data_IF_197334299526
#
_entry.id   IF_197334299526
#
_cell.length_a   1.000
_cell.length_b   1.000
_cell.length_c   1.000
_cell.angle_alpha   90.00
_cell.angle_beta   90.00
_cell.angle_gamma   90.00
#
_symmetry.space_group_name_H-M   'P 1'
#
loop_
_entity.id
_entity.type
_entity.pdbx_description
1 polymer ?
#
# COMPACT_ATOMS: atom_id res chain seq x y z
N UNK A 1 31.46 -8.98 -0.19
CA UNK A 1 31.03 -7.61 0.35
C UNK A 1 31.93 -6.35 0.18
N UNK A 2 31.72 -5.17 -0.47
CA UNK A 2 32.69 -4.44 -0.60
C UNK A 2 33.18 -3.65 0.50
N UNK A 3 34.32 -3.27 0.49
CA UNK A 3 35.04 -2.40 1.93
C UNK A 3 34.41 -1.17 2.33
N UNK A 4 33.63 -0.96 1.49
CA UNK A 4 32.15 0.87 1.44
C UNK A 4 31.18 -0.07 2.58
N UNK A 5 30.94 -0.87 1.75
CA UNK A 5 29.50 -1.86 2.75
C UNK A 5 29.96 -1.79 4.39
N UNK A 6 30.98 -1.84 4.70
CA UNK A 6 31.70 -2.54 5.38
C UNK A 6 32.00 -1.64 6.69
N UNK A 7 32.34 -0.09 5.88
CA UNK A 7 32.28 0.90 6.64
C UNK A 7 31.25 1.47 7.24
N UNK A 8 30.36 1.67 6.18
CA UNK A 8 28.87 2.02 6.22
C UNK A 8 28.20 1.27 7.67
N UNK A 9 28.55 -0.07 7.58
CA UNK A 9 27.36 -0.72 8.90
C UNK A 9 28.46 -0.51 9.83
N UNK A 10 30.04 0.18 10.24
CA UNK A 10 30.38 -0.05 11.23
C UNK A 10 29.83 1.73 11.70
N UNK A 11 29.74 2.82 10.96
CA UNK A 11 29.19 3.48 11.15
C UNK A 11 27.86 3.54 11.80
N UNK A 12 26.80 2.86 11.47
CA UNK A 12 25.71 2.62 11.39
C UNK A 12 25.86 2.19 13.27
N UNK A 13 26.74 1.59 13.36
CA UNK A 13 26.67 0.69 14.71
C UNK A 13 27.10 1.96 15.88
N UNK A 14 28.17 2.47 14.85
CA UNK A 14 28.58 3.70 16.19
C UNK A 14 27.69 4.73 16.23
N UNK A 15 26.80 5.04 15.55
CA UNK A 15 26.14 6.05 15.72
C UNK A 15 24.51 5.69 16.07
N UNK A 16 24.62 4.54 15.96
CA UNK A 16 23.30 3.40 17.15
C UNK A 16 23.89 3.79 18.86
N UNK A 17 24.97 3.54 18.81
CA UNK A 17 25.65 3.82 20.03
C UNK A 17 25.93 5.15 20.89
N UNK A 18 26.10 5.98 20.05
CA UNK A 18 25.89 7.55 20.45
C UNK A 18 24.84 7.72 20.48
N UNK A 19 23.64 7.52 19.71
CA UNK A 19 22.30 8.24 20.60
C UNK A 19 21.83 7.18 21.86
N UNK A 20 22.23 6.09 21.88
CA UNK A 20 21.91 5.50 23.36
C UNK A 20 22.39 6.02 24.48
N UNK A 21 23.59 6.32 23.79
CA UNK A 21 25.20 7.20 24.55
C UNK A 21 24.09 8.69 25.32
N UNK A 22 23.92 9.34 24.38
CA UNK A 22 22.69 10.53 24.80
C UNK A 22 21.20 10.32 25.60
N UNK A 23 20.97 9.22 24.72
CA UNK A 23 19.19 9.23 25.98
C UNK A 23 19.50 8.46 27.19
N UNK A 24 20.57 7.74 28.01
CA UNK A 24 20.64 7.53 28.76
C UNK A 24 21.65 8.33 29.86
N UNK A 25 22.06 9.44 28.78
CA UNK A 25 23.33 10.36 29.70
C UNK A 25 22.18 11.48 30.44
N UNK A 26 21.12 11.75 29.34
CA UNK A 26 19.83 13.15 29.64
C UNK A 26 18.76 12.38 30.23
N UNK A 27 18.33 11.37 30.58
CA UNK A 27 17.38 10.09 31.25
C UNK A 27 17.44 9.70 32.19
N UNK A 28 19.07 10.03 32.65
CA UNK A 28 19.27 9.24 34.18
C UNK A 28 19.28 10.82 34.72
N UNK A 29 19.84 12.12 34.65
CA UNK A 29 20.02 13.29 35.06
C UNK A 29 18.67 14.41 35.27
N UNK A 30 17.87 13.95 34.98
CA UNK A 30 15.98 13.93 34.73
C UNK A 30 15.10 13.16 35.75
N UNK A 31 15.42 12.86 37.11
CA UNK A 31 14.77 12.45 38.02
C UNK A 31 14.10 13.72 38.98
N UNK A 32 14.01 14.22 38.03
CA UNK A 32 12.53 14.85 38.95
C UNK A 32 10.98 15.10 38.29
N UNK A 33 10.44 14.11 38.05
CA UNK A 33 9.16 13.96 37.95
C UNK A 33 8.56 15.16 38.22
N UNK A 34 8.10 16.09 37.82
CA UNK A 34 7.43 17.15 38.07
C UNK A 34 6.24 16.72 37.72
N UNK A 35 5.23 15.69 38.58
CA UNK A 35 4.31 15.48 38.14
C UNK A 35 3.19 16.00 38.17
N UNK A 36 3.21 17.61 36.74
CA UNK A 36 2.19 18.90 37.40
C UNK A 36 0.74 17.86 36.70
N UNK A 37 -0.49 17.97 37.76
CA UNK A 37 -1.22 16.89 37.22
C UNK A 37 -2.54 17.99 36.36
N UNK A 38 -2.31 19.01 36.21
CA UNK A 38 -2.92 20.34 35.68
C UNK A 38 -2.50 20.77 34.13
N UNK A 39 -2.67 19.57 33.10
CA UNK A 39 -3.01 20.01 31.84
C UNK A 39 -3.94 19.12 31.50
N UNK A 40 -5.06 19.89 30.89
CA UNK A 40 -6.00 19.34 30.30
C UNK A 40 -5.81 17.70 29.37
N UNK A 41 -6.26 16.97 29.67
CA UNK A 41 -6.47 15.66 29.21
C UNK A 41 -7.46 15.17 27.91
N UNK A 42 -7.99 16.73 27.54
CA UNK A 42 -9.46 16.24 26.51
C UNK A 42 -8.61 15.54 25.49
N UNK A 43 -7.69 16.20 24.51
CA UNK A 43 -7.57 15.89 23.40
C UNK A 43 -7.31 14.69 23.16
N UNK A 44 -6.11 13.98 23.99
CA UNK A 44 -5.00 12.87 24.86
C UNK A 44 -5.91 11.30 24.16
N UNK A 45 -6.70 11.63 24.99
CA UNK A 45 -8.11 10.53 25.21
C UNK A 45 -8.46 9.48 24.03
N UNK A 46 -9.16 11.05 22.95
CA UNK A 46 -9.92 10.79 21.93
C UNK A 46 -8.65 9.82 20.70
N UNK A 47 -7.62 10.72 20.93
CA UNK A 47 -6.90 10.80 19.67
C UNK A 47 -6.04 8.55 20.24
N UNK A 48 -6.13 8.53 21.06
CA UNK A 48 -5.46 6.91 21.62
C UNK A 48 -6.48 6.08 20.93
N UNK A 49 -7.76 6.49 21.32
CA UNK A 49 -9.17 5.79 20.39
C UNK A 49 -8.99 5.60 19.24
N UNK A 50 -8.86 6.49 18.01
CA UNK A 50 -8.81 6.34 17.04
C UNK A 50 -7.46 5.53 16.45
N UNK A 51 -6.70 6.11 17.15
CA UNK A 51 -5.36 5.14 16.85
C UNK A 51 -5.27 3.10 17.28
N UNK A 52 -6.01 3.02 18.40
CA UNK A 52 -6.51 2.24 18.23
C UNK A 52 -7.59 0.96 17.42
N UNK A 53 -8.30 1.84 17.26
CA UNK A 53 -9.50 1.20 15.51
C UNK A 53 -8.94 1.69 14.57
N UNK A 54 -7.51 2.05 14.61
CA UNK A 54 -7.17 2.05 13.03
C UNK A 54 -6.04 1.22 13.36
N UNK A 55 -5.78 0.69 13.74
CA UNK A 55 -4.65 -0.80 14.57
C UNK A 55 -5.50 -1.61 14.05
N UNK A 56 -6.69 -1.75 15.40
CA UNK A 56 -7.68 -2.67 14.97
C UNK A 56 -8.14 -3.33 13.22
N UNK A 57 -8.28 -2.29 12.58
CA UNK A 57 -8.63 -2.45 10.90
C UNK A 57 -8.01 -2.48 10.34
N UNK A 58 -6.09 -2.75 10.66
CA UNK A 58 -5.29 -2.88 9.92
C UNK A 58 -5.05 -4.31 9.95
N UNK A 59 -4.91 -4.93 11.38
CA UNK A 59 -5.17 -6.41 11.54
C UNK A 59 -6.20 -7.05 11.03
N UNK A 60 -7.48 -6.67 11.12
CA UNK A 60 -8.65 -7.16 10.32
C UNK A 60 -8.43 -7.34 8.26
N UNK A 61 -7.78 -6.02 7.95
CA UNK A 61 -7.58 -6.23 6.85
C UNK A 61 -6.59 -7.24 6.23
N UNK A 62 -5.42 -7.43 7.12
CA UNK A 62 -4.46 -8.34 7.16
C UNK A 62 -4.49 -9.56 7.10
N UNK A 63 -5.45 -10.07 8.00
CA UNK A 63 -6.18 -11.69 7.88
C UNK A 63 -7.54 -11.83 6.85
N UNK A 64 -8.18 -10.64 6.47
CA UNK A 64 -8.73 -10.88 5.81
C UNK A 64 -8.33 -11.09 4.12
N UNK A 65 -7.00 -10.18 4.06
CA UNK A 65 -6.38 -10.51 2.77
C UNK A 65 -5.15 -11.89 2.67
N UNK A 66 -4.52 -12.43 3.78
CA UNK A 66 -3.91 -13.85 4.24
C UNK A 66 -5.52 -14.43 3.60
N UNK A 67 -6.34 -14.60 4.11
CA UNK A 67 -7.25 -15.63 3.92
C UNK A 67 -7.65 -15.23 2.21
N UNK A 68 -8.06 -14.69 1.50
CA UNK A 68 -8.22 -14.25 0.05
C UNK A 68 -6.34 -14.80 -0.83
N UNK A 69 -5.35 -14.20 -0.13
CA UNK A 69 -4.08 -15.01 -0.85
C UNK A 69 -4.27 -16.80 -0.52
N UNK A 70 -4.66 -17.49 0.16
CA UNK A 70 -4.98 -18.64 0.84
C UNK A 70 -6.36 -19.13 -0.42
N UNK A 71 -7.01 -18.68 -0.40
CA UNK A 71 -8.29 -18.87 -1.60
C UNK A 71 -7.23 -18.92 -2.75
N UNK A 72 -6.49 -18.01 -3.29
CA UNK A 72 -5.89 -18.01 -4.83
C UNK A 72 -5.05 -19.25 -4.98
N UNK A 73 -4.52 -19.65 -4.03
CA UNK A 73 -3.34 -20.91 -3.80
C UNK A 73 -4.30 -22.25 -4.03
N UNK A 74 -5.35 -22.19 -3.57
CA UNK A 74 -6.19 -23.37 -3.92
C UNK A 74 -6.56 -23.24 -4.76
N UNK A 75 -7.51 -22.29 -5.49
CA UNK A 75 -7.67 -22.21 -6.90
C UNK A 75 -7.02 -22.46 -7.80
N UNK A 76 -5.79 -21.74 -7.75
CA UNK A 76 -4.61 -22.18 -8.66
C UNK A 76 -4.38 -23.92 -8.94
N UNK A 77 -4.31 -24.54 -7.56
CA UNK A 77 -3.95 -25.56 -7.15
C UNK A 77 -4.99 -26.48 -7.89
N UNK A 78 -6.45 -26.19 -8.05
CA UNK A 78 -7.62 -26.85 -8.08
C UNK A 78 -7.82 -26.42 -10.01
N UNK A 79 -7.55 -25.17 -10.55
CA UNK A 79 -7.07 -25.28 -12.17
C UNK A 79 -6.28 -25.79 -12.91
N UNK A 80 -4.70 -26.44 -11.99
CA UNK A 80 -4.46 -27.26 -12.61
C UNK A 80 -4.34 -28.62 -12.94
N UNK A 81 -4.82 -29.26 -11.76
CA UNK A 81 -5.70 -30.30 -11.27
C UNK A 81 -6.69 -30.69 -12.84
N UNK A 82 -7.84 -29.80 -12.77
CA UNK A 82 -8.48 -29.85 -13.99
C UNK A 82 -8.23 -29.47 -15.42
N UNK A 83 -7.01 -28.34 -15.34
CA UNK A 83 -6.34 -28.74 -16.65
C UNK A 83 -5.51 -29.81 -17.18
N UNK A 84 -5.05 -30.88 -16.46
CA UNK A 84 -4.36 -31.66 -16.40
C UNK A 84 -5.53 -32.86 -16.68
N UNK A 85 -6.71 -32.98 -15.88
CA UNK A 85 -7.44 -33.64 -16.22
C UNK A 85 -8.40 -33.51 -17.88
N UNK A 86 -8.59 -32.34 -18.28
CA UNK A 86 -9.18 -32.11 -19.33
C UNK A 86 -8.24 -32.45 -20.52
N UNK A 87 -7.26 -32.24 -20.19
CA UNK A 87 -5.68 -32.65 -21.57
C UNK A 87 -5.90 -34.29 -21.52
N UNK A 88 -5.81 -34.78 -20.32
CA UNK A 88 -5.89 -36.34 -20.54
C UNK A 88 -7.49 -36.47 -21.56
N UNK A 89 -8.24 -36.54 -21.02
CA UNK A 89 -9.84 -37.04 -21.89
C UNK A 89 -9.96 -36.16 -22.87
N UNK A 90 -9.18 -35.24 -23.32
CA UNK A 90 -9.03 -34.73 -24.80
C UNK A 90 -8.03 -35.45 -25.73
N UNK A 91 -7.50 -36.30 -24.54
CA UNK A 91 -6.49 -36.77 -25.60
C UNK A 91 -7.31 -38.20 -25.96
N UNK A 92 -7.56 -39.38 -24.79
CA UNK A 92 -8.87 -39.76 -25.11
C UNK A 92 -9.97 -39.66 -26.01
N UNK A 93 -10.54 -38.83 -26.13
CA UNK A 93 -11.63 -38.65 -27.59
C UNK A 93 -10.54 -38.44 -28.57
N UNK A 94 -9.26 -38.18 -28.39
CA UNK A 94 -8.66 -38.23 -30.29
C UNK A 94 -8.66 -39.15 -30.39
N UNK A 95 -8.10 -40.02 -29.61
CA UNK A 95 -8.22 -41.73 -30.09
C UNK A 95 -9.65 -42.84 -30.27
N UNK A 96 -10.35 -42.32 -29.54
CA UNK A 96 -11.97 -42.30 -30.13
C UNK A 96 -12.43 -42.31 -31.61
N UNK A 97 -11.96 -40.80 -32.03
CA UNK A 97 -12.45 -40.25 -33.02
C UNK A 97 -11.19 -41.02 -33.88
N UNK A 98 -10.09 -41.65 -33.86
CA UNK A 98 -9.38 -41.79 -34.62
C UNK A 98 -9.99 -43.34 -34.93
N UNK A 99 -10.21 -44.07 -33.89
CA UNK A 99 -10.57 -45.28 -33.93
C UNK A 99 -11.93 -45.69 -34.30
N UNK A 100 -12.85 -44.61 -34.32
CA UNK A 100 -14.30 -44.08 -35.05
C UNK A 100 -14.06 -44.43 -36.54
N UNK A 101 -13.06 -43.63 -36.93
CA UNK A 101 -12.35 -43.36 -38.30
C UNK A 101 -12.07 -44.90 -38.74
N UNK A 102 -11.00 -45.15 -38.29
CA UNK A 102 -10.52 -47.01 -39.01
C UNK A 102 -11.90 -47.74 -39.34
N UNK A 103 -12.63 -47.58 -38.12
CA UNK A 103 -13.98 -48.59 -38.64
C UNK A 103 -14.85 -48.45 -39.20
N UNK A 104 -15.22 -46.94 -39.68
CA UNK A 104 -15.82 -46.42 -40.81
C UNK A 104 -15.26 -47.24 -42.16
N UNK A 105 -14.02 -46.91 -41.91
CA UNK A 105 -13.46 -47.10 -43.36
C UNK A 105 -13.33 -48.87 -43.84
N UNK A 106 -13.28 -49.53 -42.55
CA UNK A 106 -12.69 -50.69 -42.31
C UNK A 106 -14.87 -51.64 -42.73
N UNK A 107 -15.88 -50.80 -42.16
CA UNK A 107 -17.21 -51.19 -42.29
C UNK A 107 -17.07 -50.75 -44.33
N UNK A 108 -16.87 -49.77 -44.71
CA UNK A 108 -17.37 -49.32 -45.97
C UNK A 108 -16.38 -50.20 -46.76
N UNK A 109 -15.23 -50.80 -46.58
CA UNK A 109 -14.24 -51.67 -47.55
C UNK A 109 -15.68 -53.12 -47.65
N UNK A 110 -16.00 -53.20 -46.02
CA UNK A 110 -16.42 -54.48 -45.90
C UNK A 110 -18.13 -54.66 -46.74
N UNK A 111 -18.74 -53.65 -47.13
CA UNK A 111 -19.69 -53.31 -47.75
C UNK A 111 -19.27 -53.15 -49.50
N UNK A 112 -18.39 -52.75 -50.03
CA UNK A 112 -18.17 -52.63 -51.03
C UNK A 112 -17.93 -54.17 -51.35
N UNK A 113 -16.66 -55.11 -51.08
CA UNK A 113 -16.40 -56.41 -51.06
C UNK A 113 -18.02 -57.22 -51.31
N UNK A 114 -18.83 -56.59 -50.55
CA UNK A 114 -20.85 -57.54 -50.55
C UNK A 114 -20.98 -57.64 -51.83
N UNK A 115 -20.97 -56.29 -52.13
CA UNK A 115 -21.49 -56.06 -53.54
C UNK A 115 -21.12 -56.60 -54.83
N UNK A 116 -19.87 -57.21 -54.81
CA UNK A 116 -19.34 -57.96 -55.53
C UNK A 116 -19.97 -58.97 -56.39
N UNK A 117 -20.27 -59.37 -57.76
CA UNK A 117 -21.49 -59.98 -58.68
C UNK A 117 -21.08 -61.82 -58.15
N UNK A 118 -19.71 -61.96 -57.89
CA UNK A 118 -19.30 -63.61 -57.81
C UNK A 118 -19.32 -63.99 -56.31
N UNK A 119 -19.38 -64.08 -55.64
CA UNK A 119 -19.36 -64.32 -53.92
C UNK A 119 -20.74 -65.53 -53.83
N UNK A 120 -19.55 -66.65 -53.06
CA UNK A 120 -20.69 -67.83 -53.10
C UNK A 120 -21.16 -67.39 -51.37
N UNK A 121 -22.15 -68.11 -51.66
CA UNK A 121 -23.18 -68.42 -49.67
C UNK A 121 -22.57 -68.29 -48.68
N UNK A 122 -21.56 -69.33 -48.48
CA UNK A 122 -20.63 -69.07 -47.43
C UNK A 122 -20.04 -67.88 -46.97
N UNK A 123 -18.68 -67.21 -48.08
CA UNK A 123 -18.58 -65.93 -48.27
C UNK A 123 -19.37 -64.56 -47.63
N UNK A 124 -20.34 -65.02 -48.62
CA UNK A 124 -21.14 -64.05 -48.35
C UNK A 124 -21.66 -63.38 -46.66
N UNK A 125 -22.00 -64.83 -45.80
CA UNK A 125 -22.40 -64.87 -44.64
C UNK A 125 -21.01 -64.92 -43.57
N UNK A 126 -19.96 -64.90 -44.13
CA UNK A 126 -19.00 -64.51 -43.27
C UNK A 126 -18.64 -63.07 -43.63
N UNK A 127 -18.86 -62.50 -44.60
CA UNK A 127 -18.95 -61.37 -44.75
C UNK A 127 -20.27 -60.06 -44.00
N UNK A 128 -20.98 -60.77 -43.79
CA UNK A 128 -22.26 -60.24 -43.03
C UNK A 128 -21.74 -60.47 -41.96
N UNK A 129 -21.31 -61.08 -40.77
CA UNK A 129 -20.89 -61.45 -39.64
C UNK A 129 -19.94 -60.52 -39.14
N UNK A 130 -18.65 -60.50 -40.12
CA UNK A 130 -17.80 -59.51 -40.12
C UNK A 130 -18.24 -58.14 -39.52
N UNK A 131 -18.74 -57.56 -40.89
CA UNK A 131 -19.66 -56.53 -40.93
C UNK A 131 -20.78 -56.14 -39.63
N UNK A 132 -21.38 -57.17 -39.22
CA UNK A 132 -22.26 -57.14 -37.90
C UNK A 132 -21.20 -56.76 -36.82
N UNK A 133 -20.32 -57.49 -36.78
CA UNK A 133 -19.33 -57.20 -35.28
C UNK A 133 -18.38 -56.05 -35.73
N UNK A 134 -18.03 -55.09 -36.20
CA UNK A 134 -17.88 -53.85 -36.79
C UNK A 134 -18.35 -53.15 -36.57
N UNK A 135 -19.81 -53.17 -37.46
CA UNK A 135 -20.77 -52.12 -36.46
C UNK A 135 -21.13 -52.35 -35.27
N UNK A 136 -21.47 -53.22 -34.61
CA UNK A 136 -21.39 -53.53 -32.93
C UNK A 136 -19.73 -52.83 -32.32
N UNK A 137 -18.81 -53.15 -32.86
CA UNK A 137 -17.87 -52.41 -32.30
C UNK A 137 -17.33 -50.68 -32.49
N UNK A 138 -18.55 -50.05 -33.45
CA UNK A 138 -18.33 -48.77 -34.34
C UNK A 138 -19.40 -47.80 -32.81
N UNK A 139 -20.65 -49.03 -32.59
CA UNK A 139 -21.41 -48.30 -31.75
C UNK A 139 -21.03 -48.23 -30.46
N UNK A 140 -20.13 -49.07 -30.06
CA UNK A 140 -19.77 -49.24 -28.42
C UNK A 140 -18.85 -47.96 -28.52
N UNK A 141 -17.68 -48.02 -29.34
CA UNK A 141 -17.03 -46.56 -29.58
C UNK A 141 -17.36 -45.17 -29.52
N UNK A 142 -18.76 -44.99 -30.29
CA UNK A 142 -18.96 -44.13 -30.27
C UNK A 142 -20.12 -43.66 -28.97
N UNK A 143 -20.30 -44.77 -28.26
CA UNK A 143 -21.13 -44.71 -26.58
C UNK A 143 -20.40 -44.10 -25.63
N UNK A 144 -18.75 -44.43 -26.15
CA UNK A 144 -17.89 -44.34 -24.73
C UNK A 144 -17.18 -42.90 -25.20
N UNK A 145 -17.07 -42.40 -26.36
CA UNK A 145 -16.64 -41.11 -27.27
C UNK A 145 -17.76 -40.21 -26.70
N UNK A 146 -19.03 -40.51 -26.37
CA UNK A 146 -20.54 -39.32 -26.58
C UNK A 146 -20.12 -39.39 -24.53
N UNK A 147 -20.40 -40.18 -23.80
CA UNK A 147 -20.37 -40.32 -22.43
C UNK A 147 -18.85 -39.42 -21.88
N UNK A 148 -17.68 -39.96 -22.24
CA UNK A 148 -16.21 -38.81 -22.12
C UNK A 148 -16.11 -37.50 -22.58
N UNK A 149 -17.16 -37.30 -23.84
CA UNK A 149 -17.43 -35.45 -24.04
C UNK A 149 -18.16 -35.34 -23.33
N UNK A 150 -19.26 -35.69 -22.38
CA UNK A 150 -20.34 -35.06 -21.55
C UNK A 150 -19.59 -34.72 -20.25
N UNK A 151 -18.85 -35.68 -20.19
CA UNK A 151 -17.81 -36.05 -18.46
C UNK A 151 -16.97 -34.79 -18.77
N UNK A 152 -16.46 -34.08 -19.98
CA UNK A 152 -15.10 -33.65 -20.44
C UNK A 152 -16.07 -32.08 -20.55
N UNK A 153 -16.83 -31.78 -21.14
CA UNK A 153 -17.68 -30.83 -21.17
C UNK A 153 -18.28 -29.89 -19.41
N UNK A 154 -18.53 -31.09 -18.13
CA UNK A 154 -18.68 -30.42 -17.01
C UNK A 154 -17.51 -29.80 -16.75
N UNK A 155 -16.79 -31.29 -16.67
CA UNK A 155 -14.93 -30.19 -16.13
C UNK A 155 -14.89 -28.72 -16.86
N UNK A 156 -14.99 -28.81 -18.06
CA UNK A 156 -14.85 -27.36 -18.80
C UNK A 156 -15.53 -26.55 -18.25
N UNK A 157 -16.73 -26.46 -17.48
CA UNK A 157 -17.64 -25.57 -17.38
C UNK A 157 -17.29 -25.04 -15.55
N UNK A 158 -16.68 -26.36 -15.12
CA UNK A 158 -16.28 -26.02 -13.41
C UNK A 158 -14.64 -25.68 -13.44
N UNK A 159 -14.02 -25.58 -14.72
CA UNK A 159 -12.54 -24.54 -14.51
C UNK A 159 -13.07 -23.13 -15.22
N UNK A 160 -14.17 -23.17 -15.87
CA UNK A 160 -14.82 -21.42 -16.36
C UNK A 160 -14.90 -21.30 -14.99
N UNK A 161 -16.34 -21.53 -14.10
CA UNK A 161 -16.46 -20.76 -13.01
C UNK A 161 -14.97 -20.83 -11.77
N UNK A 162 -14.05 -21.59 -12.19
CA UNK A 162 -13.22 -21.19 -11.33
C UNK A 162 -12.16 -20.05 -11.36
N UNK A 163 -11.96 -20.02 -12.66
CA UNK A 163 -11.35 -18.63 -13.72
C UNK A 163 -12.05 -17.87 -13.35
N UNK A 164 -13.65 -17.78 -13.16
CA UNK A 164 -14.01 -16.21 -12.89
C UNK A 164 -13.96 -15.92 -11.08
N UNK A 165 -13.93 -16.84 -10.35
CA UNK A 165 -13.59 -16.66 -9.12
C UNK A 165 -12.12 -16.59 -9.00
N UNK A 166 -11.42 -16.64 -9.57
CA UNK A 166 -10.10 -16.53 -9.26
C UNK A 166 -9.38 -14.52 -9.68
N UNK A 167 -10.54 -14.41 -11.05
CA UNK A 167 -10.76 -12.87 -11.42
C UNK A 167 -10.86 -11.93 -9.95
N UNK A 168 -12.15 -12.72 -9.91
CA UNK A 168 -12.53 -11.83 -8.51
C UNK A 168 -11.74 -11.55 -7.47
N UNK A 169 -10.90 -12.45 -6.76
CA UNK A 169 -10.28 -12.90 -6.20
C UNK A 169 -9.00 -11.66 -6.43
N UNK A 170 -8.25 -11.52 -7.11
CA UNK A 170 -7.07 -11.09 -7.90
C UNK A 170 -7.72 -9.54 -7.84
N UNK A 171 -9.48 -8.94 -7.87
CA UNK A 171 -9.92 -7.76 -8.03
C UNK A 171 -9.46 -6.88 -6.50
N UNK A 172 -10.37 -8.31 -5.48
CA UNK A 172 -10.61 -8.11 -3.52
C UNK A 172 -9.04 -7.75 -3.39
N UNK A 173 -8.26 -8.25 -3.94
CA UNK A 173 -6.41 -8.25 -3.12
C UNK A 173 -6.16 -6.72 -3.36
N UNK A 174 -6.43 -6.75 -4.64
CA UNK A 174 -5.79 -5.24 -5.15
C UNK A 174 -6.50 -4.08 -4.80
N UNK A 175 -7.46 -4.19 -4.29
CA UNK A 175 -8.56 -3.21 -3.26
C UNK A 175 -8.26 -3.33 -1.82
N UNK A 176 -8.00 -4.38 -1.17
CA UNK A 176 -7.67 -4.50 -0.20
C UNK A 176 -6.31 -4.19 0.03
N UNK A 177 -5.36 -4.20 -0.54
CA UNK A 177 -3.98 -3.72 -0.56
C UNK A 177 -3.83 -2.13 -0.70
N UNK A 178 -4.78 -1.16 -1.43
CA UNK A 178 -5.33 -0.07 -1.18
C UNK A 178 -6.05 0.63 -0.29
N UNK A 179 -7.27 0.03 0.44
CA UNK A 179 -7.56 0.87 2.30
C UNK A 179 -6.62 0.15 2.81
N UNK A 180 -5.80 -0.82 2.61
CA UNK A 180 -4.59 -1.08 3.99
C UNK A 180 -3.79 -0.30 3.77
N UNK A 181 -3.17 0.49 2.44
CA UNK A 181 -2.45 1.62 2.05
C UNK A 181 -2.98 2.66 2.83
N UNK A 182 -4.37 2.86 2.56
CA UNK A 182 -4.75 4.19 3.10
C UNK A 182 -5.22 4.18 5.00
N UNK A 183 -5.44 3.48 5.47
CA UNK A 183 -5.43 3.02 7.07
C UNK A 183 -3.85 2.93 7.33
N UNK A 184 -3.01 2.51 7.03
CA UNK A 184 -1.82 2.94 7.47
C UNK A 184 -1.03 4.39 7.34
N UNK A 185 -1.67 4.57 6.35
CA UNK A 185 -1.40 6.36 6.01
C UNK A 185 -2.21 7.24 6.67
N UNK A 186 -3.55 6.67 7.77
CA UNK A 186 -4.29 7.69 8.19
C UNK A 186 -3.71 7.71 9.75
N UNK A 187 -2.98 6.52 10.30
CA UNK A 187 -2.48 5.89 11.45
C UNK A 187 -1.53 6.78 11.68
N UNK A 188 -0.19 6.98 10.28
CA UNK A 188 1.05 7.95 10.57
C UNK A 188 0.58 9.31 11.03
N UNK A 189 -0.41 10.00 10.49
CA UNK A 189 -0.84 10.74 10.62
C UNK A 189 -1.52 11.39 11.98
N UNK A 190 -2.36 10.24 12.68
CA UNK A 190 -3.02 10.33 13.91
C UNK A 190 -1.77 10.07 14.79
N UNK A 191 -0.38 9.45 14.54
CA UNK A 191 0.64 9.26 15.39
C UNK A 191 1.81 10.61 15.32
N UNK A 192 1.69 11.23 14.72
CA UNK A 192 2.37 12.67 13.92
C UNK A 192 1.45 13.89 14.88
N UNK A 193 0.12 13.74 14.69
CA UNK A 193 -0.66 14.39 15.91
C UNK A 193 -0.41 14.53 17.29
N UNK A 194 -0.80 13.46 17.46
CA UNK A 194 -0.48 12.93 19.25
C UNK A 194 1.24 13.24 19.25
N UNK A 195 2.14 13.02 18.81
CA UNK A 195 3.62 13.34 19.29
C UNK A 195 3.45 15.06 19.52
N UNK A 196 2.75 15.41 18.41
CA UNK A 196 3.19 17.31 18.31
C UNK A 196 2.43 17.60 19.54
N UNK A 197 1.13 17.01 19.72
CA UNK A 197 0.07 17.17 20.76
C UNK A 197 0.97 17.73 22.12
N UNK A 198 1.58 16.16 22.10
CA UNK A 198 2.29 15.76 23.87
C UNK A 198 3.69 17.16 23.84
N UNK A 199 4.43 17.27 22.77
CA UNK A 199 5.21 18.32 22.50
C UNK A 199 5.05 19.15 22.63
N UNK A 200 3.58 19.94 22.40
CA UNK A 200 2.92 21.31 22.66
C UNK A 200 2.63 21.63 24.03
N UNK A 201 2.12 20.53 24.49
CA UNK A 201 1.99 20.48 26.11
C UNK A 201 2.81 20.45 27.11
N UNK A 202 3.91 19.72 26.67
CA UNK A 202 5.43 19.92 27.51
C UNK A 202 5.97 21.00 27.37
N UNK A 203 5.88 21.80 26.31
CA UNK A 203 5.80 23.40 25.98
C UNK A 203 5.52 24.57 26.81
N UNK A 204 3.81 24.25 26.81
CA UNK A 204 3.51 25.39 27.85
C UNK A 204 3.34 25.19 29.06
N UNK A 205 3.73 23.48 29.35
CA UNK A 205 4.51 23.71 30.60
C UNK A 205 5.31 24.48 30.98
N UNK A 206 6.50 24.05 30.65
CA UNK A 206 7.92 25.05 30.74
C UNK A 206 7.59 26.14 30.28
N UNK A 207 6.94 26.69 29.66
CA UNK A 207 6.46 28.42 29.90
C UNK A 207 6.16 29.04 31.03
N UNK A 208 4.93 28.14 31.98
CA UNK A 208 4.80 28.44 33.00
C UNK A 208 5.79 28.44 33.82
N UNK A 209 6.57 27.20 33.46
CA UNK A 209 8.09 27.54 34.74
C UNK A 209 9.17 28.40 34.35
N UNK A 210 9.15 29.03 33.55
CA UNK A 210 9.73 30.22 32.51
C UNK A 210 9.37 31.19 33.61
N UNK A 211 7.94 31.34 32.96
CA UNK A 211 7.13 32.78 34.41
C UNK A 211 7.42 32.93 35.66
N UNK A 212 7.79 31.55 36.25
CA UNK A 212 8.21 31.31 37.48
C UNK A 212 9.72 32.18 37.77
N UNK A 213 10.23 31.57 36.86
CA UNK A 213 12.03 31.94 36.69
C UNK A 213 12.40 33.18 36.59
N UNK A 214 11.40 33.94 36.02
CA UNK A 214 11.73 35.31 35.73
C UNK A 214 11.24 36.25 36.57
N UNK A 215 10.09 36.30 37.54
CA UNK A 215 10.14 36.64 38.72
C UNK A 215 10.92 36.63 40.24
N UNK A 216 11.59 35.15 40.01
CA UNK A 216 12.81 34.44 41.04
C UNK A 216 13.85 35.52 40.39
N UNK A 217 14.34 35.69 39.39
CA UNK A 217 15.33 36.55 38.94
C UNK A 217 15.40 37.63 38.32
N UNK A 218 14.34 38.65 39.00
CA UNK A 218 13.58 40.32 38.69
C UNK A 218 15.21 41.05 38.68
N UNK A 219 16.48 40.70 39.31
CA UNK A 219 17.45 41.37 39.59
C UNK A 219 18.53 41.02 38.95
N UNK A 220 18.22 39.69 37.89
CA UNK A 220 19.36 39.61 37.11
C UNK A 220 19.14 39.83 35.69
N UNK A 221 19.29 40.63 35.33
CA UNK A 221 19.50 41.15 33.85
C UNK A 221 19.89 39.92 33.00
N UNK A 222 20.80 39.42 33.16
CA UNK A 222 22.03 38.26 32.43
C UNK A 222 20.84 37.27 31.97
N UNK A 223 20.21 36.76 33.15
CA UNK A 223 19.34 35.38 33.16
C UNK A 223 18.09 35.98 32.85
N UNK A 224 17.45 37.20 32.96
CA UNK A 224 16.21 37.50 32.31
C UNK A 224 16.35 37.30 30.98
N UNK A 225 17.37 38.00 30.35
CA UNK A 225 17.32 37.93 29.10
C UNK A 225 17.91 36.44 28.24
N UNK A 226 18.19 35.59 28.84
CA UNK A 226 18.18 34.11 28.38
C UNK A 226 16.63 33.39 28.29
N UNK A 227 16.33 33.70 29.91
CA UNK A 227 14.53 32.86 30.08
C UNK A 227 13.79 33.65 28.71
N UNK A 228 14.15 35.20 28.59
CA UNK A 228 13.24 35.90 27.94
C UNK A 228 13.24 34.64 26.33
N UNK A 229 14.82 34.49 25.99
CA UNK A 229 14.99 34.08 24.43
C UNK A 229 14.67 32.73 24.43
N UNK A 230 14.79 31.96 25.71
CA UNK A 230 13.81 30.37 25.57
C UNK A 230 12.56 30.49 25.86
N UNK A 231 12.08 31.49 26.29
CA UNK A 231 10.46 31.61 25.79
C UNK A 231 9.98 31.85 24.71
N UNK A 232 10.71 32.62 23.74
CA UNK A 232 10.22 32.75 22.45
C UNK A 232 10.72 31.90 21.55
N UNK A 233 11.69 30.79 21.87
CA UNK A 233 12.03 29.81 21.28
C UNK A 233 10.86 28.68 21.50
N UNK A 234 10.44 28.73 22.49
CA UNK A 234 9.15 27.48 22.68
C UNK A 234 7.65 28.21 21.88
N UNK A 235 7.43 29.85 22.17
CA UNK A 235 6.52 29.89 21.27
C UNK A 235 6.50 29.94 19.75
N UNK A 236 8.20 29.94 19.50
CA UNK A 236 8.29 29.18 18.15
C UNK A 236 7.66 27.90 17.64
N UNK A 237 8.45 27.02 18.84
CA UNK A 237 7.72 25.80 18.28
C UNK A 237 6.40 25.59 18.32
N UNK A 238 5.60 26.34 19.07
CA UNK A 238 4.50 25.97 19.38
C UNK A 238 3.41 26.13 18.37
N UNK A 239 4.05 27.53 17.33
CA UNK A 239 3.57 27.93 16.37
C UNK A 239 3.80 26.87 15.20
N UNK A 240 4.65 26.07 15.14
CA UNK A 240 5.24 25.58 14.19
C UNK A 240 5.17 24.40 14.27
N UNK A 241 4.13 23.51 15.68
CA UNK A 241 3.49 22.49 15.92
C UNK A 241 2.06 22.59 15.51
N UNK A 242 1.51 23.61 15.83
CA UNK A 242 0.07 24.17 15.23
C UNK A 242 0.04 24.37 13.77
N UNK A 243 0.97 24.57 13.01
CA UNK A 243 0.62 24.73 11.38
C UNK A 243 0.98 23.78 10.97
N UNK A 244 1.51 22.65 11.52
CA UNK A 244 2.10 20.92 11.34
C UNK A 244 1.00 20.30 11.25
N UNK A 245 0.12 20.78 12.26
CA UNK A 245 -1.10 19.53 12.98
C UNK A 245 -2.27 20.14 11.78
N UNK A 246 -2.36 21.38 11.81
CA UNK A 246 -3.17 22.05 10.31
C UNK A 246 -2.80 21.59 9.35
N UNK A 247 -1.71 21.27 9.36
CA UNK A 247 -1.41 20.56 7.62
C UNK A 247 -2.11 19.29 7.41
N UNK A 248 -1.38 18.17 8.36
CA UNK A 248 -1.74 17.25 8.88
C UNK A 248 -3.22 16.83 8.49
N UNK A 249 -4.40 17.67 9.48
CA UNK A 249 -5.91 17.73 9.24
C UNK A 249 -6.30 17.73 7.75
N UNK A 250 -5.53 19.17 6.95
CA UNK A 250 -6.14 18.88 5.32
C UNK A 250 -5.51 17.84 4.97
N UNK A 251 -4.82 17.28 4.90
CA UNK A 251 -3.73 16.00 4.34
C UNK A 251 -4.92 15.17 4.61
N UNK A 252 -5.30 14.63 5.52
CA UNK A 252 -6.02 13.90 6.11
C UNK A 252 -7.64 14.01 5.19
N UNK A 253 -8.61 15.13 5.17
CA UNK A 253 -9.40 15.56 4.97
C UNK A 253 -9.00 15.58 3.47
N UNK A 254 -8.19 15.63 2.48
CA UNK A 254 -8.18 15.29 1.13
C UNK A 254 -8.18 13.96 0.89
N UNK A 255 -7.44 13.14 1.63
CA UNK A 255 -7.58 11.73 1.80
C UNK A 255 -8.45 11.30 1.88
N UNK A 256 -9.14 11.36 2.85
CA UNK A 256 -10.83 10.82 3.11
C UNK A 256 -11.60 11.22 1.85
N UNK A 257 -11.57 12.26 1.43
CA UNK A 257 -12.26 12.97 0.09
C UNK A 257 -11.91 12.07 -1.21
N UNK A 258 -10.61 11.78 -1.25
CA UNK A 258 -10.08 11.67 -2.76
C UNK A 258 -10.08 12.56 -3.69
N UNK A 259 -10.10 13.51 -2.83
CA UNK A 259 -9.65 15.26 -3.82
C UNK A 259 -7.99 15.76 -3.73
N UNK A 260 -7.77 16.48 -4.34
CA UNK A 260 -6.45 16.69 -5.14
C UNK A 260 -6.20 17.91 -3.54
N UNK A 261 -4.75 17.81 -2.63
CA UNK A 261 -4.52 18.99 -2.03
C UNK A 261 -4.57 20.15 -3.04
N UNK A 262 -5.59 21.04 -2.32
CA UNK A 262 -5.72 22.41 -3.07
C UNK A 262 -4.51 22.98 -2.46
N UNK A 263 -3.21 22.77 -2.63
CA UNK A 263 -2.46 24.31 -1.80
C UNK A 263 -2.70 25.44 -2.21
N UNK A 264 -3.40 26.17 -0.89
CA UNK A 264 -3.79 27.27 -1.00
C UNK A 264 -2.46 28.13 -1.31
N UNK A 265 -2.42 28.80 -2.59
CA UNK A 265 -1.74 29.65 -2.98
C UNK A 265 -1.55 30.73 -1.88
N UNK A 266 -0.53 31.20 -1.21
CA UNK A 266 -0.47 32.17 -0.46
C UNK A 266 -0.76 33.40 -0.67
N UNK A 267 -2.18 34.09 -0.69
CA UNK A 267 -2.50 35.40 -1.40
C UNK A 267 -0.89 36.17 -1.00
N UNK A 268 -0.26 36.66 -2.20
CA UNK A 268 1.04 37.26 -2.42
C UNK A 268 0.08 38.60 -1.85
N UNK A 269 1.30 39.19 -0.54
CA UNK A 269 1.20 40.02 0.07
C UNK A 269 1.59 41.26 -0.61
N UNK A 270 1.52 42.51 -0.09
CA UNK A 270 2.08 43.64 -0.28
C UNK A 270 3.83 43.58 -0.27
N UNK A 271 4.16 42.89 0.20
CA UNK A 271 5.58 42.65 1.01
C UNK A 271 6.30 41.41 0.20
N UNK A 272 5.41 40.48 -0.96
CA UNK A 272 6.10 39.56 -1.60
C UNK A 272 6.24 40.44 -2.94
N UNK A 273 5.99 41.76 -3.47
CA UNK A 273 5.74 42.72 -4.63
C UNK A 273 6.76 43.57 -4.90
N UNK A 274 7.07 44.27 -3.60
CA UNK A 274 8.00 44.95 -3.26
C UNK A 274 8.96 45.12 -2.63
N UNK A 275 10.29 44.90 -3.11
CA UNK A 275 11.60 44.61 -2.83
C UNK A 275 12.35 44.41 -4.03
N UNK A 276 12.09 44.52 -5.38
CA UNK A 276 13.46 44.50 -6.13
C UNK A 276 14.12 45.07 -5.55
N UNK A 277 15.67 44.01 -5.44
CA UNK A 277 16.95 44.50 -4.60
C UNK A 277 17.58 45.59 -4.88
N UNK A 278 17.55 46.43 -6.34
CA UNK A 278 17.47 48.01 -6.94
C UNK A 278 17.13 48.70 -5.58
N UNK A 279 15.99 48.83 -5.88
CA UNK A 279 15.06 49.76 -4.80
C UNK A 279 15.52 49.77 -3.22
N UNK A 280 15.74 48.82 -2.78
CA UNK A 280 16.54 48.64 -1.35
C UNK A 280 17.89 49.15 -1.81
N UNK A 281 18.57 49.26 -2.92
CA UNK A 281 20.04 49.97 -2.51
C UNK A 281 19.98 51.79 -2.90
N UNK A 282 18.79 51.79 -3.59
CA UNK A 282 18.28 53.12 -3.99
C UNK A 282 18.29 53.91 -2.51
N UNK A 283 17.30 53.29 -1.97
CA UNK A 283 17.16 53.82 -0.17
C UNK A 283 18.16 54.01 0.98
N UNK A 284 19.09 52.45 0.47
CA UNK A 284 20.69 52.97 1.06
C UNK A 284 21.78 53.94 0.60
N UNK A 285 21.65 54.19 -0.59
CA UNK A 285 22.12 55.04 -1.24
C UNK A 285 21.62 56.83 -1.65
N UNK A 286 20.61 56.59 -1.23
CA UNK A 286 19.85 57.92 -0.56
C UNK A 286 19.47 58.54 0.67
N UNK A 287 20.02 57.13 1.61
CA UNK A 287 20.11 57.84 3.08
C UNK A 287 21.57 58.24 3.36
N UNK A 288 22.58 57.45 2.69
CA UNK A 288 23.93 57.87 2.69
C UNK A 288 24.34 59.08 2.56
N UNK A 289 23.65 59.74 1.14
CA UNK A 289 24.02 60.92 1.01
C UNK A 289 23.40 61.96 1.18
N UNK A 290 22.09 61.80 2.13
CA UNK A 290 21.78 63.08 3.34
C UNK A 290 21.90 63.00 4.28
N UNK A 291 23.05 62.17 4.76
CA UNK A 291 24.08 62.29 5.90
C UNK A 291 25.41 63.22 5.82
N UNK A 292 25.79 62.77 4.23
CA UNK A 292 26.78 63.28 3.80
C UNK A 292 26.44 65.19 3.59
N UNK A 293 25.06 65.53 3.23
CA UNK A 293 24.51 66.92 3.17
C UNK A 293 24.66 67.45 4.55
N UNK A 294 24.33 66.67 5.68
CA UNK A 294 24.37 67.23 7.18
C UNK A 294 24.85 67.30 7.47
N UNK A 295 26.61 66.94 7.26
CA UNK A 295 27.86 67.30 7.49
C UNK A 295 28.45 68.18 7.16
N UNK A 296 28.01 68.78 5.78
CA UNK A 296 29.01 69.79 5.09
C UNK A 296 28.29 71.15 5.47
N UNK A 297 27.21 71.45 6.03
CA UNK A 297 26.23 72.51 6.26
C UNK A 297 26.86 73.04 7.80
N UNK A 298 27.80 71.72 8.79
CA UNK A 298 28.10 72.18 10.00
C UNK A 298 29.57 72.47 10.09
N UNK A 299 30.75 72.75 9.20
CA UNK A 299 32.09 72.88 9.04
C UNK A 299 32.01 74.38 7.94
N UNK A 300 31.10 75.28 7.99
CA UNK A 300 31.75 76.87 7.40
C UNK A 300 31.01 77.83 8.82
#
# INVERSE_FOLDING_TARGET
MTLMKKIYFSFLIFLSFLIIGLSLYYGLNTNKVVTNKNTSPLNNVENQETLSLLEKRLKDLEAENQQKINEAEQINTQDKLLSEEIRLKMGQLRDYMVQLGYLQKAIQTQEEELKKELLSVDEKKILEQKMKDLKSQHADIQTKKDQLNQATLTLIEERKALHQKKTENETTIKEQKKVFTQVTQLKDFEEEINLLTEAMNYNEAEKKQIQSLLIQNENNDEEIKKLKKYQLFLDQQLLSFDQRIKKIEREMKAFKENTPLEEKKKKKTFQDVYGMEEEKEQLVVFHQNRTSWKVQKLKK
#
